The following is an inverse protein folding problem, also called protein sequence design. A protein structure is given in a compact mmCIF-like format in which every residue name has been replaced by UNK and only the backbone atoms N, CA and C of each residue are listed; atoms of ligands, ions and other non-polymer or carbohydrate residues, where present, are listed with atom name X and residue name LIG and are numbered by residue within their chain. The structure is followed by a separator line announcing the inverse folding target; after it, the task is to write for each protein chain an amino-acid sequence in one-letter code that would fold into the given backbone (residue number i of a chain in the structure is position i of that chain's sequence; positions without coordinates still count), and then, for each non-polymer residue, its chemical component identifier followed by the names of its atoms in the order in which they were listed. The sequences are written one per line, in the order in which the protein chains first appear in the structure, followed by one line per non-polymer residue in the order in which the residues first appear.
data_IF_364415449969
#
_entry.id   IF_364415449969
#
_cell.length_a   1.000
_cell.length_b   1.000
_cell.length_c   1.000
_cell.angle_alpha   90.00
_cell.angle_beta   90.00
_cell.angle_gamma   90.00
#
_symmetry.space_group_name_H-M   'P 1'
#
loop_
_entity.id
_entity.type
_entity.pdbx_description
1 polymer ?
#
# COMPACT_ATOMS: atom_id res chain seq x y z
N UNK A 1 -19.07 -10.67 -28.00
CA UNK A 1 -18.71 -11.86 -27.14
C UNK A 1 -17.66 -11.48 -26.45
N UNK A 2 -16.68 -11.32 -27.65
CA UNK A 2 -15.08 -11.38 -26.64
C UNK A 2 -14.72 -10.06 -26.32
N UNK A 3 -15.99 -8.88 -26.10
CA UNK A 3 -15.90 -7.71 -25.51
C UNK A 3 -16.49 -8.00 -23.97
N UNK A 4 -17.21 -9.16 -23.89
CA UNK A 4 -17.32 -9.43 -22.67
C UNK A 4 -16.10 -9.65 -21.71
N UNK A 5 -14.90 -10.27 -22.24
CA UNK A 5 -13.94 -10.59 -21.77
C UNK A 5 -13.28 -9.35 -21.60
N UNK A 6 -13.00 -7.82 -21.94
CA UNK A 6 -12.06 -7.11 -21.91
C UNK A 6 -11.45 -6.52 -20.54
N UNK A 7 -12.05 -6.46 -19.25
CA UNK A 7 -12.23 -6.08 -18.58
C UNK A 7 -10.97 -7.58 -18.20
N UNK A 8 -11.37 -8.77 -18.44
CA UNK A 8 -10.37 -9.92 -17.43
C UNK A 8 -8.91 -9.44 -18.10
N UNK A 9 -8.85 -9.20 -19.31
CA UNK A 9 -7.60 -8.97 -20.06
C UNK A 9 -6.88 -7.80 -19.74
N UNK A 10 -7.37 -6.89 -19.12
CA UNK A 10 -6.84 -5.47 -18.63
C UNK A 10 -6.19 -5.63 -17.21
N UNK A 11 -7.41 -6.25 -16.33
CA UNK A 11 -7.16 -6.96 -14.75
C UNK A 11 -5.66 -8.03 -14.63
N UNK A 12 -5.83 -8.79 -15.78
CA UNK A 12 -4.81 -9.66 -16.04
C UNK A 12 -3.56 -9.12 -16.31
N UNK A 13 -3.49 -7.87 -17.35
CA UNK A 13 -2.31 -7.19 -17.42
C UNK A 13 -1.73 -6.49 -16.56
N UNK A 14 -2.73 -5.32 -15.70
CA UNK A 14 -2.05 -4.81 -14.79
C UNK A 14 -1.96 -5.55 -13.39
N UNK A 15 -2.46 -6.33 -12.87
CA UNK A 15 -2.51 -6.95 -12.04
C UNK A 15 -0.77 -7.93 -11.82
N UNK A 16 -0.46 -8.68 -13.36
CA UNK A 16 0.99 -9.17 -13.09
C UNK A 16 2.03 -7.96 -13.58
N UNK A 17 1.60 -6.42 -14.36
CA UNK A 17 2.60 -5.67 -15.01
C UNK A 17 2.59 -4.65 -14.54
N UNK A 18 1.36 -3.66 -14.14
CA UNK A 18 1.50 -2.60 -13.16
C UNK A 18 1.70 -2.42 -11.92
N UNK A 19 2.42 -1.93 -11.55
CA UNK A 19 2.14 -1.24 -9.68
C UNK A 19 1.83 0.01 -9.55
N UNK A 20 0.82 0.23 -10.36
CA UNK A 20 0.37 1.70 -10.24
C UNK A 20 -1.09 1.71 -9.59
N UNK A 21 -2.07 0.52 -10.05
CA UNK A 21 -3.20 0.00 -9.51
C UNK A 21 -3.09 -0.58 -7.78
N UNK A 22 -2.10 -0.68 -7.28
CA UNK A 22 -1.59 -0.75 -5.72
C UNK A 22 -1.45 0.40 -5.59
N UNK A 23 -0.69 1.19 -5.28
CA UNK A 23 -0.43 2.72 -5.44
C UNK A 23 -1.65 3.61 -5.14
N UNK A 24 -2.44 3.76 -6.18
CA UNK A 24 -3.83 4.28 -5.89
C UNK A 24 -4.50 3.75 -4.80
N UNK A 25 -4.72 1.97 -4.88
CA UNK A 25 -5.51 2.10 -3.70
C UNK A 25 -4.93 2.09 -2.58
N UNK A 26 -3.71 1.91 -2.16
CA UNK A 26 -2.95 2.50 -0.49
C UNK A 26 -3.30 4.19 -0.43
N UNK A 27 -2.91 4.61 -1.21
CA UNK A 27 -2.88 5.68 -1.63
C UNK A 27 -4.84 6.94 -0.98
N UNK A 28 -5.79 6.19 -1.63
CA UNK A 28 -6.65 6.38 -1.27
C UNK A 28 -7.43 5.79 0.10
N UNK A 29 -6.82 4.86 1.07
CA UNK A 29 -7.36 4.48 1.91
C UNK A 29 -6.45 5.00 2.82
N UNK A 30 -4.98 5.70 2.77
CA UNK A 30 -4.31 6.79 3.29
C UNK A 30 -5.02 8.16 3.19
N UNK A 31 -5.62 8.68 2.39
CA UNK A 31 -6.58 9.49 2.44
C UNK A 31 -7.98 9.51 3.04
N UNK A 32 -8.56 8.59 3.32
CA UNK A 32 -9.71 7.83 4.00
C UNK A 32 -9.18 8.08 5.78
N UNK A 33 -7.95 7.53 5.71
CA UNK A 33 -7.05 7.48 7.35
C UNK A 33 -7.12 9.57 7.93
N UNK A 34 -6.83 9.74 6.52
CA UNK A 34 -6.25 11.60 7.13
C UNK A 34 -8.01 12.20 7.25
N UNK A 35 -8.73 11.58 6.73
CA UNK A 35 -10.48 12.07 6.68
C UNK A 35 -10.37 11.50 8.53
N UNK A 36 -10.80 10.75 8.38
CA UNK A 36 -10.82 9.61 9.75
C UNK A 36 -10.83 10.49 10.96
N UNK A 37 -9.19 10.74 10.66
CA UNK A 37 -8.59 12.14 12.11
C UNK A 37 -9.12 13.20 11.75
N UNK A 38 -9.67 13.80 11.23
CA UNK A 38 -10.52 15.08 10.89
C UNK A 38 -11.49 15.16 11.49
N UNK A 39 -12.76 13.81 11.81
CA UNK A 39 -13.86 13.82 12.23
C UNK A 39 -14.21 14.43 13.32
N UNK A 40 -15.46 14.83 14.03
CA UNK A 40 -15.73 15.48 14.86
C UNK A 40 -15.85 14.10 16.34
N UNK A 41 -16.39 13.22 16.12
CA UNK A 41 -16.79 12.16 17.12
C UNK A 41 -15.28 11.20 17.19
N UNK A 42 -13.75 11.34 16.58
CA UNK A 42 -12.98 10.90 16.78
C UNK A 42 -12.25 11.79 17.24
N UNK A 43 -12.04 13.03 16.92
CA UNK A 43 -11.17 14.02 17.94
C UNK A 43 -12.60 14.22 19.02
N UNK A 44 -13.09 14.17 19.64
CA UNK A 44 -14.15 13.96 20.72
C UNK A 44 -13.73 12.72 22.00
N UNK A 45 -13.42 11.45 20.80
CA UNK A 45 -12.94 10.27 21.60
C UNK A 45 -11.30 10.21 22.00
N UNK A 46 -10.27 10.74 21.22
CA UNK A 46 -9.31 11.53 21.28
C UNK A 46 -9.21 12.06 22.59
N UNK A 47 -9.92 12.95 22.16
CA UNK A 47 -9.46 14.39 23.37
C UNK A 47 -9.62 13.18 25.04
N UNK A 48 -10.87 12.74 25.04
CA UNK A 48 -11.03 11.80 26.41
C UNK A 48 -9.78 10.80 26.90
N UNK A 49 -9.24 10.33 25.40
CA UNK A 49 -7.98 9.64 25.60
C UNK A 49 -6.93 10.15 26.41
N UNK A 50 -6.77 11.49 26.04
CA UNK A 50 -5.67 12.40 26.08
C UNK A 50 -5.98 12.47 27.68
N UNK A 51 -7.16 13.24 28.14
CA UNK A 51 -7.27 13.59 29.13
C UNK A 51 -6.96 12.31 30.27
N UNK A 52 -7.92 11.08 30.41
CA UNK A 52 -7.26 9.70 30.82
C UNK A 52 -6.03 9.58 30.95
N UNK A 53 -5.10 9.36 29.83
CA UNK A 53 -3.33 9.29 29.24
C UNK A 53 -2.51 10.61 30.42
N UNK A 54 -3.12 12.01 30.46
CA UNK A 54 -2.42 12.76 31.41
C UNK A 54 -2.63 12.24 32.72
N UNK A 55 -3.45 11.73 33.12
CA UNK A 55 -3.51 11.59 34.57
C UNK A 55 -2.58 10.36 34.72
N UNK A 56 -2.39 9.27 33.68
CA UNK A 56 -1.98 7.99 33.99
C UNK A 56 -0.23 8.51 34.04
N UNK A 57 0.13 9.17 33.07
CA UNK A 57 1.50 10.01 32.94
C UNK A 57 1.58 10.18 34.12
N UNK A 58 0.79 11.51 34.95
CA UNK A 58 1.79 11.55 35.75
C UNK A 58 1.38 10.91 37.44
N UNK A 59 0.47 9.91 37.36
CA UNK A 59 0.90 9.03 38.18
C UNK A 59 2.15 7.91 38.12
N UNK A 60 2.66 7.50 36.91
CA UNK A 60 3.89 6.93 36.43
C UNK A 60 4.79 8.34 36.61
N UNK A 61 5.03 8.68 36.49
CA UNK A 61 6.06 10.00 37.03
C UNK A 61 5.92 9.97 38.23
N UNK A 62 5.04 10.26 39.43
CA UNK A 62 4.87 9.85 40.81
C UNK A 62 5.74 8.44 40.98
N UNK A 63 5.19 7.20 40.52
CA UNK A 63 5.91 6.03 41.01
C UNK A 63 7.16 6.01 40.87
N UNK A 64 7.83 6.53 39.53
CA UNK A 64 9.36 6.41 39.84
C UNK A 64 9.58 7.42 40.45
N UNK A 65 9.32 8.71 40.71
CA UNK A 65 9.79 9.39 41.80
C UNK A 65 9.91 8.81 43.11
N UNK A 66 9.32 8.12 43.99
CA UNK A 66 8.86 7.56 44.85
C UNK A 66 9.73 6.14 44.82
N UNK A 67 9.90 5.27 43.70
CA UNK A 67 10.91 4.20 43.73
C UNK A 67 12.30 4.65 44.06
N UNK A 68 12.73 6.07 43.20
CA UNK A 68 14.26 6.62 43.48
C UNK A 68 14.42 7.45 44.67
N UNK A 69 13.51 8.18 45.40
CA UNK A 69 13.43 8.52 46.51
C UNK A 69 13.68 7.69 48.24
N UNK A 70 12.78 6.48 47.78
CA UNK A 70 13.05 5.11 48.54
C UNK A 70 14.79 4.78 48.25
N UNK A 71 15.00 4.76 47.37
CA UNK A 71 16.56 3.78 46.58
C UNK A 71 17.82 4.85 46.90
N UNK A 72 17.53 6.16 48.07
CA UNK A 72 18.40 6.72 48.35
C UNK A 72 19.01 7.48 47.20
N UNK A 73 19.16 7.00 45.58
CA UNK A 73 19.31 7.45 44.36
C UNK A 73 18.73 9.26 44.14
N UNK A 74 18.21 9.92 45.17
CA UNK A 74 17.51 10.86 44.69
C UNK A 74 18.47 12.45 44.90
N UNK A 75 19.11 12.78 43.65
CA UNK A 75 20.04 13.44 42.99
C UNK A 75 19.12 14.58 42.61
N UNK A 76 19.44 15.87 42.70
CA UNK A 76 19.18 16.94 41.75
C UNK A 76 18.72 16.44 39.95
N UNK A 77 19.88 15.88 39.18
CA UNK A 77 19.80 15.63 38.23
C UNK A 77 18.78 14.46 38.02
N UNK A 78 18.51 13.78 39.09
CA UNK A 78 17.54 12.76 38.90
C UNK A 78 16.09 13.71 38.48
N UNK A 79 15.85 14.40 39.49
CA UNK A 79 14.47 15.17 39.40
C UNK A 79 14.09 15.92 38.07
N UNK A 80 15.13 16.37 37.73
CA UNK A 80 15.21 18.02 36.38
C UNK A 80 15.19 16.73 35.24
N UNK A 81 15.86 15.65 35.04
CA UNK A 81 15.28 14.83 34.17
C UNK A 81 14.37 14.47 33.65
N UNK A 82 13.45 13.59 34.93
CA UNK A 82 12.53 13.43 35.59
C UNK A 82 11.10 14.06 35.08
N UNK A 83 11.26 15.29 35.17
CA UNK A 83 10.48 16.51 35.02
C UNK A 83 10.52 17.01 33.69
N UNK A 84 11.77 17.13 32.71
CA UNK A 84 12.26 16.55 31.35
C UNK A 84 11.09 15.79 30.70
N UNK A 85 11.12 14.57 31.12
CA UNK A 85 10.60 13.44 31.02
C UNK A 85 8.80 13.75 30.75
N UNK A 86 8.65 14.18 31.44
CA UNK A 86 7.07 14.74 32.06
C UNK A 86 6.38 15.73 30.73
N UNK A 87 6.91 16.40 30.93
CA UNK A 87 6.98 18.01 29.75
C UNK A 87 7.35 17.25 28.24
N UNK A 88 7.95 16.51 28.08
CA UNK A 88 8.11 16.03 26.44
C UNK A 88 6.83 14.65 26.65
N UNK A 89 6.46 13.75 27.51
CA UNK A 89 5.50 13.18 27.61
C UNK A 89 3.64 14.21 27.23
N UNK A 90 3.85 14.84 27.73
CA UNK A 90 2.49 15.27 28.12
C UNK A 90 2.81 16.20 26.17
N UNK A 91 3.71 16.90 25.78
CA UNK A 91 3.83 17.27 24.54
C UNK A 91 3.43 16.38 23.68
N UNK A 92 4.20 15.11 23.98
CA UNK A 92 3.98 13.99 22.57
C UNK A 92 2.19 13.64 22.80
N UNK A 93 1.52 13.84 24.12
CA UNK A 93 0.57 13.00 24.46
C UNK A 93 -0.60 14.19 23.79
N UNK A 94 -0.02 15.36 23.76
CA UNK A 94 -1.37 16.80 23.33
C UNK A 94 -0.96 16.78 21.48
N UNK A 95 -0.01 16.66 21.35
CA UNK A 95 -0.06 16.47 19.62
C UNK A 95 -0.10 15.25 19.07
N UNK A 96 -0.14 13.85 19.91
CA UNK A 96 -0.04 12.79 19.40
C UNK A 96 -0.91 12.91 17.88
N UNK A 97 -2.06 12.95 17.78
CA UNK A 97 -2.74 13.12 16.54
C UNK A 97 -1.78 13.63 15.08
N UNK A 98 -1.28 14.73 15.28
CA UNK A 98 -0.10 15.60 14.24
C UNK A 98 0.97 14.55 14.10
N UNK A 99 1.49 14.20 15.06
CA UNK A 99 3.01 12.97 14.97
C UNK A 99 2.22 12.11 14.31
N UNK A 100 1.41 11.26 14.18
CA UNK A 100 0.81 10.45 13.40
C UNK A 100 0.89 10.66 12.15
N UNK A 101 0.21 12.08 11.73
CA UNK A 101 0.12 12.42 10.67
C UNK A 101 1.06 12.42 9.71
N UNK A 102 2.24 13.11 10.69
CA UNK A 102 3.38 13.57 9.66
C UNK A 102 3.81 11.98 9.65
N UNK A 103 3.97 11.69 10.53
CA UNK A 103 4.79 9.91 10.10
C UNK A 103 4.01 9.47 8.93
N UNK A 104 2.74 8.87 8.49
CA UNK A 104 2.03 8.24 8.24
C UNK A 104 2.06 9.49 6.22
N UNK A 105 2.07 10.73 6.48
CA UNK A 105 2.80 11.65 5.24
C UNK A 105 4.17 11.58 4.60
N UNK A 106 5.13 11.21 5.95
CA UNK A 106 6.19 10.88 5.36
C UNK A 106 6.45 9.31 4.74
N UNK A 107 5.62 8.25 5.09
CA UNK A 107 5.85 7.19 4.62
C UNK A 107 4.84 6.93 3.01
N UNK A 108 4.06 8.29 2.77
CA UNK A 108 3.32 7.92 1.71
C UNK A 108 4.49 9.56 0.72
N UNK A 109 5.16 10.21 1.05
CA UNK A 109 6.04 10.69 0.30
C UNK A 109 7.25 9.36 -0.25
N UNK A 110 7.57 8.55 0.64
CA UNK A 110 8.27 7.90 0.19
C UNK A 110 7.73 6.80 -0.55
N UNK A 111 6.69 6.42 -0.25
CA UNK A 111 5.89 5.38 -1.24
C UNK A 111 5.59 6.48 -2.89
N UNK A 112 5.37 7.36 -2.81
CA UNK A 112 5.13 8.05 -4.19
C UNK A 112 6.68 8.34 -5.16
N UNK A 113 7.76 8.77 -4.23
CA UNK A 113 8.99 9.09 -4.91
C UNK A 113 8.80 7.17 -5.42
N UNK A 114 8.94 6.09 -5.02
CA UNK A 114 9.02 4.53 -5.61
C UNK A 114 8.56 4.49 -6.24
N UNK A 115 7.19 5.23 -6.99
CA UNK A 115 6.23 5.06 -8.12
C UNK A 115 7.20 5.74 -9.31
N UNK A 116 7.28 6.42 -8.93
CA UNK A 116 7.89 7.38 -10.28
C UNK A 116 8.75 6.88 -11.38
N UNK A 117 9.28 5.61 -10.73
CA UNK A 117 9.91 4.88 -11.65
C UNK A 117 9.38 3.84 -12.25
N UNK A 118 8.08 3.73 -13.09
CA UNK A 118 7.08 2.54 -13.52
C UNK A 118 8.17 1.84 -14.25
N UNK A 119 7.99 0.70 -13.76
CA UNK A 119 8.73 -0.75 -14.53
C UNK A 119 7.94 -1.58 -14.90
N UNK A 120 6.85 -0.99 -15.67
CA UNK A 120 5.48 -1.89 -16.32
C UNK A 120 4.91 -0.83 -17.08
N UNK A 121 4.61 -1.12 -18.34
CA UNK A 121 3.89 -0.61 -19.44
C UNK A 121 2.93 -0.14 -19.00
N UNK A 122 2.61 1.33 -18.97
CA UNK A 122 1.36 2.06 -18.88
C UNK A 122 0.13 2.57 -19.48
N UNK A 123 0.26 1.14 -20.53
CA UNK A 123 -0.43 1.13 -21.66
C UNK A 123 -1.83 1.17 -21.62
N UNK A 124 -2.32 0.32 -20.45
CA UNK A 124 -4.08 0.47 -20.30
C UNK A 124 -4.31 2.08 -19.31
N UNK A 125 -3.60 2.72 -18.93
CA UNK A 125 -4.12 4.32 -18.14
C UNK A 125 -4.52 4.90 -18.73
N UNK A 126 -4.10 5.24 -20.36
CA UNK A 126 -5.11 6.03 -21.27
C UNK A 126 -6.18 5.22 -21.18
N UNK A 127 -7.13 6.64 -21.25
CA UNK A 127 -8.94 5.82 -21.43
C UNK A 127 -8.73 5.49 -23.21
N UNK A 128 -8.06 6.09 -23.62
CA UNK A 128 -8.49 5.88 -25.34
C UNK A 128 -7.61 4.74 -25.24
N UNK A 129 -6.83 4.36 -24.94
CA UNK A 129 -6.23 3.27 -25.01
C UNK A 129 -6.76 1.71 -24.45
N UNK A 130 -7.53 1.75 -23.44
CA UNK A 130 -8.84 1.30 -23.16
C UNK A 130 -9.87 0.97 -23.97
N UNK A 131 -10.56 1.96 -24.55
CA UNK A 131 -11.23 1.91 -25.20
C UNK A 131 -11.23 1.28 -26.65
N UNK A 132 -9.78 1.81 -27.53
CA UNK A 132 -9.23 1.33 -28.02
C UNK A 132 -9.30 -0.29 -28.28
N UNK A 133 -8.97 -0.71 -27.45
CA UNK A 133 -8.04 -2.41 -26.94
C UNK A 133 -9.77 -3.19 -26.80
N UNK A 134 -10.91 -2.39 -26.01
CA UNK A 134 -12.75 -2.58 -25.85
C UNK A 134 -12.79 -2.15 -27.70
N UNK A 135 -12.59 -1.93 -28.16
CA UNK A 135 -13.21 -1.56 -29.59
C UNK A 135 -12.20 -3.13 -30.69
N UNK A 136 -11.06 -2.86 -30.68
CA UNK A 136 -10.25 -3.79 -31.26
C UNK A 136 -10.61 -5.04 -30.82
N UNK A 137 -11.07 -5.64 -29.72
CA UNK A 137 -11.40 -7.25 -29.37
C UNK A 137 -12.79 -7.19 -30.50
N UNK A 138 -13.58 -6.35 -30.57
CA UNK A 138 -14.74 -6.59 -31.41
C UNK A 138 -14.59 -7.34 -32.81
N UNK A 139 -13.07 -7.11 -33.39
CA UNK A 139 -12.84 -7.63 -34.48
C UNK A 139 -12.38 -8.77 -34.46
N UNK A 140 -12.14 -9.85 -33.38
CA UNK A 140 -11.51 -11.36 -32.90
C UNK A 140 -12.63 -12.31 -33.49
N UNK A 141 -12.11 -12.96 -34.20
CA UNK A 141 -13.10 -14.25 -34.82
C UNK A 141 -13.74 -14.68 -33.45
N UNK A 142 -15.31 -15.08 -33.08
CA UNK A 142 -15.21 -16.39 -31.93
C UNK A 142 -14.87 -17.10 -31.44
N UNK A 143 -13.94 -17.95 -32.43
CA UNK A 143 -13.44 -18.95 -32.41
C UNK A 143 -12.41 -18.86 -31.47
N UNK A 144 -11.68 -17.76 -32.13
CA UNK A 144 -10.18 -17.37 -31.33
C UNK A 144 -10.57 -16.89 -30.37
N UNK A 145 -11.62 -16.19 -30.46
CA UNK A 145 -11.68 -15.48 -28.51
C UNK A 145 -12.46 -16.52 -27.43
N UNK A 146 -13.04 -17.62 -27.92
CA UNK A 146 -13.26 -18.59 -27.31
C UNK A 146 -11.51 -19.61 -26.54
N UNK A 147 -10.97 -19.45 -27.48
CA UNK A 147 -9.15 -19.96 -26.91
C UNK A 147 -8.99 -18.84 -25.89
N UNK A 148 -8.62 -17.44 -26.17
CA UNK A 148 -7.95 -16.98 -25.17
C UNK A 148 -8.88 -16.70 -24.04
N UNK A 149 -10.32 -16.55 -23.91
CA UNK A 149 -10.70 -16.60 -23.39
C UNK A 149 -10.77 -17.42 -22.03
N UNK A 150 -10.64 -19.01 -22.66
CA UNK A 150 -10.25 -20.41 -21.61
C UNK A 150 -9.10 -20.18 -21.50
N UNK A 151 -8.03 -19.72 -21.75
CA UNK A 151 -6.39 -19.63 -21.30
C UNK A 151 -7.09 -18.23 -20.35
N UNK A 152 -7.09 -17.37 -20.23
CA UNK A 152 -7.48 -15.72 -19.67
C UNK A 152 -8.37 -16.65 -18.58
N UNK A 153 -8.96 -17.47 -18.07
CA UNK A 153 -10.07 -17.34 -16.96
C UNK A 153 -8.83 -17.93 -15.69
N UNK A 154 -8.21 -18.63 -15.93
CA UNK A 154 -7.63 -18.68 -14.50
C UNK A 154 -7.00 -18.06 -13.86
N UNK A 155 -6.21 -17.00 -14.57
CA UNK A 155 -5.32 -15.92 -14.31
C UNK A 155 -6.46 -14.71 -13.89
N UNK A 156 -7.28 -14.77 -14.52
CA UNK A 156 -8.26 -13.46 -14.15
C UNK A 156 -8.35 -13.94 -12.30
N UNK A 157 -8.74 -15.25 -12.46
CA UNK A 157 -9.68 -15.47 -11.51
C UNK A 157 -8.49 -15.31 -9.77
N UNK A 158 -7.51 -15.34 -10.36
CA UNK A 158 -5.98 -15.81 -9.24
C UNK A 158 -6.03 -14.39 -9.18
N UNK A 159 -5.62 -13.63 -10.12
CA UNK A 159 -5.72 -11.52 -9.75
C UNK A 159 -6.58 -10.86 -9.48
N UNK A 160 -7.82 -11.69 -9.65
CA UNK A 160 -9.07 -11.07 -8.98
C UNK A 160 -9.11 -11.18 -7.41
N UNK A 161 -8.34 -12.65 -6.98
CA UNK A 161 -8.49 -12.60 -5.50
C UNK A 161 -7.79 -11.93 -4.97
N UNK A 162 -6.37 -12.24 -6.02
CA UNK A 162 -5.25 -10.79 -5.28
C UNK A 162 -5.48 -10.17 -5.04
N UNK A 163 -6.32 -9.03 -5.91
CA UNK A 163 -6.63 -7.52 -5.27
C UNK A 163 -7.81 -7.54 -4.45
N UNK A 164 -8.63 -8.36 -4.27
CA UNK A 164 -9.64 -8.49 -2.90
C UNK A 164 -8.26 -8.33 -2.08
N UNK A 165 -7.66 -9.33 -1.48
CA UNK A 165 -6.67 -9.60 -0.56
C UNK A 165 -5.36 -8.48 -0.71
N UNK A 166 -5.35 -7.57 -1.80
CA UNK A 166 -4.68 -6.02 -1.16
C UNK A 166 -5.41 -5.40 -0.95
N UNK A 167 -6.73 -5.32 -0.88
CA UNK A 167 -7.77 -3.96 -0.52
C UNK A 167 -8.07 -4.27 1.40
N UNK A 168 -8.00 -6.06 1.26
CA UNK A 168 -8.40 -6.31 2.84
C UNK A 168 -7.28 -5.55 3.49
N UNK A 169 -6.11 -6.36 3.15
CA UNK A 169 -4.81 -5.56 3.37
C UNK A 169 -4.16 -4.23 4.05
N UNK A 170 -4.76 -3.33 2.59
CA UNK A 170 -4.72 -1.67 2.49
C UNK A 170 -6.01 -1.16 4.19
N UNK A 171 -7.27 -2.05 4.53
CA UNK A 171 -8.18 -1.65 4.99
C UNK A 171 -7.75 -1.90 6.41
N UNK A 172 -7.53 -3.14 6.52
CA UNK A 172 -6.35 -3.66 7.95
C UNK A 172 -5.89 -2.93 8.66
N UNK A 173 -4.45 -2.41 7.56
CA UNK A 173 -3.33 -1.34 8.26
C UNK A 173 -3.96 -0.26 8.90
N UNK A 174 -5.24 0.41 7.64
CA UNK A 174 -5.69 1.66 7.76
C UNK A 174 -6.43 1.87 9.13
N UNK A 175 -7.00 0.74 9.46
CA UNK A 175 -7.82 0.60 10.92
C UNK A 175 -7.19 -0.10 11.89
N UNK A 176 -5.81 -0.53 11.93
CA UNK A 176 -4.90 -0.70 12.59
C UNK A 176 -4.34 0.58 13.11
N UNK A 177 -3.74 1.25 12.27
CA UNK A 177 -2.81 2.70 12.56
C UNK A 177 -3.99 3.58 13.12
N UNK A 178 -5.78 3.76 13.00
CA UNK A 178 -6.68 4.49 13.61
C UNK A 178 -6.50 4.29 15.13
N UNK A 179 -7.26 2.91 15.40
CA UNK A 179 -7.30 2.19 16.27
C UNK A 179 -5.66 2.92 17.46
N UNK A 180 -4.82 2.64 16.92
CA UNK A 180 -3.41 2.74 17.47
C UNK A 180 -2.93 4.68 17.79
N UNK A 181 -3.62 5.32 16.90
CA UNK A 181 -3.51 6.55 16.68
C UNK A 181 -4.26 7.34 18.33
N UNK A 182 -5.78 5.83 17.91
CA UNK A 182 -6.74 7.52 18.97
C UNK A 182 -6.27 6.28 20.60
N UNK A 183 -5.59 5.11 20.60
CA UNK A 183 -4.67 5.24 22.19
C UNK A 183 -3.33 5.64 22.33
N UNK A 184 -2.65 6.42 21.65
CA UNK A 184 -1.61 6.90 21.33
C UNK A 184 -0.86 7.62 22.57
N UNK A 185 -2.23 8.47 23.42
CA UNK A 185 -1.64 9.19 24.53
C UNK A 185 -1.53 7.99 25.37
N UNK A 186 -2.28 7.00 26.03
CA UNK A 186 -2.34 6.09 26.89
C UNK A 186 -0.89 5.15 26.60
N UNK A 187 -0.45 5.18 25.00
CA UNK A 187 0.89 4.26 25.07
C UNK A 187 1.81 4.77 25.62
N UNK A 188 1.70 6.40 25.20
CA UNK A 188 2.95 7.01 25.48
C UNK A 188 2.86 7.26 27.01
N UNK A 189 2.32 7.46 27.64
CA UNK A 189 2.54 7.59 29.37
C UNK A 189 3.06 7.18 30.00
N UNK A 190 3.92 6.00 29.37
CA UNK A 190 4.96 4.83 29.72
C UNK A 190 6.03 5.12 29.03
N UNK A 191 6.32 6.29 29.40
CA UNK A 191 8.08 7.25 28.79
C UNK A 191 9.34 7.21 30.08
N UNK A 192 8.66 6.59 31.43
CA UNK A 192 9.78 6.84 32.60
C UNK A 192 10.73 5.98 32.49
N UNK A 193 10.57 4.76 32.40
CA UNK A 193 11.61 3.40 32.22
C UNK A 193 13.03 3.89 31.14
N UNK A 194 13.53 3.03 31.61
CA UNK A 194 14.73 3.27 30.87
C UNK A 194 14.84 3.59 29.22
N UNK A 195 15.32 4.97 28.92
CA UNK A 195 15.67 5.67 27.52
C UNK A 195 14.64 4.69 26.41
N UNK A 196 15.75 4.17 25.37
CA UNK A 196 14.88 3.70 24.35
C UNK A 196 14.15 2.16 24.63
N UNK A 197 14.26 1.69 25.90
CA UNK A 197 13.18 0.49 26.21
C UNK A 197 12.22 0.17 26.58
N UNK A 198 11.57 2.30 27.13
CA UNK A 198 10.61 2.34 27.77
C UNK A 198 9.63 1.79 26.49
N UNK A 199 8.51 1.50 27.45
CA UNK A 199 7.34 1.27 26.69
C UNK A 199 6.10 2.17 25.80
N UNK A 200 6.80 3.40 26.00
CA UNK A 200 6.20 4.57 25.51
C UNK A 200 6.95 4.64 24.25
N UNK A 201 8.34 4.51 24.31
CA UNK A 201 9.00 4.82 22.90
C UNK A 201 8.79 3.55 22.11
N UNK A 202 8.59 1.91 22.60
CA UNK A 202 8.11 0.95 21.85
C UNK A 202 7.02 1.52 21.19
N UNK A 203 6.14 2.57 21.80
CA UNK A 203 4.98 2.20 21.39
C UNK A 203 5.04 3.24 20.05
N UNK A 204 4.96 4.54 20.00
CA UNK A 204 5.89 5.14 18.92
C UNK A 204 6.30 4.88 17.95
N UNK A 205 7.63 3.53 17.90
CA UNK A 205 7.91 3.14 16.78
C UNK A 205 7.02 1.89 16.29
N UNK A 206 6.12 1.82 16.94
CA UNK A 206 4.92 0.64 16.34
C UNK A 206 4.50 1.23 15.63
N UNK A 207 4.15 2.68 15.53
CA UNK A 207 3.17 3.42 14.79
C UNK A 207 4.18 4.26 13.37
N UNK A 208 5.31 4.01 13.98
CA UNK A 208 6.19 4.78 12.74
C UNK A 208 6.45 3.17 11.68
N UNK A 209 6.53 2.10 12.44
CA UNK A 209 6.59 1.17 11.33
C UNK A 209 5.37 0.88 10.81
N UNK A 210 4.46 0.89 10.98
CA UNK A 210 2.80 1.03 10.71
C UNK A 210 2.89 2.22 9.73
N UNK A 211 3.65 3.27 9.87
CA UNK A 211 3.62 4.35 8.51
C UNK A 211 4.50 4.14 7.82
N UNK A 212 5.95 3.48 7.59
CA UNK A 212 6.64 3.15 6.76
C UNK A 212 6.04 1.61 6.06
N UNK A 213 5.00 1.09 6.77
CA UNK A 213 4.31 -0.14 6.08
C UNK A 213 3.75 0.24 4.54
N UNK A 214 3.53 1.24 4.33
CA UNK A 214 3.02 1.52 3.14
C UNK A 214 4.36 1.89 2.11
N UNK A 215 5.13 2.25 2.08
CA UNK A 215 6.29 2.46 1.61
C UNK A 215 6.67 1.59 1.29
N UNK A 216 6.63 0.44 1.99
CA UNK A 216 7.15 -0.75 1.77
C UNK A 216 6.28 -1.78 0.85
N UNK A 217 5.12 -1.56 1.61
CA UNK A 217 4.49 -2.53 0.07
C UNK A 217 3.76 -2.05 -1.21
N UNK A 218 4.31 -0.54 -1.39
CA UNK A 218 4.49 -0.30 -2.57
C UNK A 218 6.47 -0.58 -3.25
N UNK A 219 6.68 -0.77 -2.93
CA UNK A 219 8.23 -1.27 -2.76
C UNK A 219 8.23 -3.16 -3.57
N UNK A 220 7.68 -3.34 -2.30
CA UNK A 220 7.07 -4.80 -3.41
C UNK A 220 6.85 -5.06 -3.89
N UNK A 221 5.92 -4.28 -4.37
CA UNK A 221 4.66 -3.96 -5.71
C UNK A 221 6.17 -3.93 -6.95
N UNK A 222 7.15 -2.72 -6.65
CA UNK A 222 7.66 -2.32 -8.06
C UNK A 222 9.24 -3.81 -8.02
N UNK A 223 9.52 -4.42 -6.85
CA UNK A 223 10.25 -5.59 -7.09
C UNK A 223 10.09 -6.51 -7.58
N UNK A 224 8.62 -6.71 -7.30
CA UNK A 224 8.04 -7.91 -7.51
C UNK A 224 7.70 -7.63 -9.58
N UNK A 225 7.07 -7.07 -10.11
CA UNK A 225 6.44 -5.97 -11.29
C UNK A 225 8.45 -6.33 -11.98
N UNK A 226 9.77 -5.79 -11.21
CA UNK A 226 11.10 -5.73 -11.82
C UNK A 226 10.83 -7.32 -12.12
N UNK A 227 10.91 -8.60 -10.62
CA UNK A 227 11.46 -9.41 -11.18
C UNK A 227 10.53 -10.07 -12.73
N UNK A 228 9.25 -9.70 -12.43
CA UNK A 228 7.98 -10.61 -13.51
C UNK A 228 9.04 -9.65 -14.54
N UNK A 229 9.45 -8.62 -14.89
CA UNK A 229 10.00 -8.22 -15.90
C UNK A 229 11.27 -8.74 -16.64
N UNK A 230 12.35 -9.38 -15.65
CA UNK A 230 13.13 -9.99 -15.59
C UNK A 230 13.11 -11.65 -16.15
N UNK A 231 11.83 -12.27 -15.50
CA UNK A 231 11.42 -13.61 -15.70
C UNK A 231 10.92 -13.56 -17.50
N UNK A 232 10.51 -12.66 -17.71
CA UNK A 232 9.54 -12.64 -18.82
C UNK A 232 10.51 -12.21 -20.19
N UNK A 233 11.41 -11.33 -19.87
CA UNK A 233 12.42 -10.93 -20.55
C UNK A 233 12.05 -9.83 -21.37
N UNK A 234 12.77 -8.71 -21.96
CA UNK A 234 12.20 -7.58 -22.38
C UNK A 234 11.84 -7.68 -23.58
N UNK A 235 11.87 -8.85 -24.55
CA UNK A 235 11.15 -9.04 -25.52
C UNK A 235 9.49 -9.32 -25.33
N UNK A 236 9.29 -9.88 -24.50
CA UNK A 236 7.70 -10.39 -24.15
C UNK A 236 6.84 -8.99 -23.95
N UNK A 237 7.34 -8.37 -23.17
CA UNK A 237 7.21 -6.95 -22.70
C UNK A 237 7.12 -5.90 -23.35
N UNK A 238 7.51 -5.91 -24.23
CA UNK A 238 8.16 -4.91 -25.83
C UNK A 238 6.95 -5.22 -26.76
N UNK A 239 6.58 -6.75 -26.82
CA UNK A 239 6.03 -7.12 -27.57
C UNK A 239 4.60 -6.97 -27.32
N UNK A 240 4.34 -7.11 -26.34
CA UNK A 240 2.69 -6.28 -25.20
C UNK A 240 2.61 -4.80 -26.01
N UNK A 241 3.14 -3.69 -25.90
CA UNK A 241 3.27 -2.78 -25.97
C UNK A 241 3.46 -2.32 -27.50
N UNK A 242 4.61 -3.12 -28.13
CA UNK A 242 5.02 -2.86 -29.86
C UNK A 242 3.87 -3.23 -30.43
N UNK A 243 3.04 -4.01 -29.68
CA UNK A 243 1.88 -4.46 -30.90
C UNK A 243 1.28 -3.12 -30.78
N UNK A 244 0.97 -2.65 -30.46
CA UNK A 244 0.04 -1.08 -30.04
C UNK A 244 0.62 0.13 -30.37
N UNK A 245 2.09 0.31 -30.98
CA UNK A 245 3.43 1.07 -31.21
C UNK A 245 2.73 2.11 -32.59
N UNK A 246 1.91 1.39 -33.59
CA UNK A 246 1.65 1.97 -34.44
C UNK A 246 0.18 2.64 -34.18
N UNK A 247 -0.15 2.85 -32.88
CA UNK A 247 -0.86 3.83 -32.31
C UNK A 247 -2.73 2.57 -33.16
N UNK A 248 -3.84 3.78 -32.32
CA UNK A 248 -4.81 3.24 -32.69
C UNK A 248 -5.58 3.85 -33.73
N UNK A 249 -6.73 3.96 -34.55
CA UNK A 249 -6.68 3.65 -35.50
C UNK A 249 -7.96 4.96 -35.16
N UNK A 250 -8.60 6.01 -35.63
CA UNK A 250 -9.49 7.23 -35.17
C UNK A 250 -10.88 6.78 -35.39
N UNK A 251 -11.71 6.25 -35.10
CA UNK A 251 -13.21 5.63 -35.69
C UNK A 251 -13.70 6.49 -36.83
N UNK A 252 -14.86 6.02 -37.51
CA UNK A 252 -15.74 6.47 -38.06
C UNK A 252 -17.30 5.96 -37.75
N UNK A 253 -17.97 6.18 -38.62
CA UNK A 253 -19.42 6.66 -38.29
C UNK A 253 -19.73 5.09 -38.25
N UNK A 254 -19.35 3.78 -38.35
CA UNK A 254 -19.47 2.28 -38.23
C UNK A 254 -18.49 1.78 -37.25
N UNK A 255 -17.25 2.93 -36.51
CA UNK A 255 -16.74 1.70 -35.08
C UNK A 255 -16.64 2.67 -34.23
N UNK A 256 -17.68 3.69 -34.05
CA UNK A 256 -17.89 4.53 -33.00
C UNK A 256 -17.02 5.38 -31.62
N UNK A 257 -15.39 4.74 -32.13
CA UNK A 257 -14.35 5.43 -30.91
C UNK A 257 -13.20 4.95 -31.89
N UNK A 258 -12.28 5.26 -30.87
CA UNK A 258 -11.03 4.85 -31.09
C UNK A 258 -10.81 2.98 -30.98
N UNK A 259 -10.23 2.62 -32.33
CA UNK A 259 -9.85 0.99 -32.11
C UNK A 259 -8.32 0.80 -32.57
N UNK A 260 -7.68 -0.55 -31.72
CA UNK A 260 -6.81 -1.48 -32.43
C UNK A 260 -7.00 -2.45 -33.49
N UNK A 261 -6.41 -2.61 -34.48
CA UNK A 261 -6.29 -3.63 -35.16
C UNK A 261 -6.24 -4.91 -35.12
N UNK A 262 -7.35 -6.51 -35.69
CA UNK A 262 -7.34 -7.28 -34.95
C UNK A 262 -5.92 -8.02 -34.83
N UNK A 263 -5.43 -7.69 -35.48
CA UNK A 263 -3.83 -8.86 -35.66
C UNK A 263 -3.34 -7.55 -34.41
N UNK A 264 -3.29 -6.95 -33.88
CA UNK A 264 -2.82 -5.86 -32.77
C UNK A 264 -3.11 -6.31 -31.11
N UNK A 265 -4.11 -6.63 -31.46
CA UNK A 265 -4.92 -7.33 -30.53
C UNK A 265 -4.76 -8.95 -30.13
N UNK A 266 -5.05 -9.66 -31.04
CA UNK A 266 -4.17 -11.22 -31.34
C UNK A 266 -2.69 -11.11 -30.68
N UNK A 267 -1.84 -9.73 -31.39
CA UNK A 267 -0.05 -10.20 -30.73
C UNK A 267 -0.32 -9.79 -29.49
N UNK A 268 -1.42 -8.70 -29.09
CA UNK A 268 -1.07 -8.73 -27.44
C UNK A 268 -1.43 -9.85 -26.63
N UNK A 269 -3.03 -10.54 -26.88
CA UNK A 269 -2.62 -11.86 -25.92
C UNK A 269 -1.91 -12.72 -26.21
N UNK A 270 -1.68 -12.93 -27.46
CA UNK A 270 -0.69 -14.07 -27.67
C UNK A 270 0.73 -13.40 -27.04
N UNK A 271 1.44 -12.53 -26.76
CA UNK A 271 2.50 -12.37 -25.59
C UNK A 271 1.97 -12.44 -23.96
N UNK A 272 0.64 -11.77 -24.13
CA UNK A 272 -0.14 -12.22 -22.60
C UNK A 272 -0.54 -13.47 -22.20
N UNK A 273 -0.83 -14.35 -22.80
CA UNK A 273 -0.52 -15.78 -22.35
C UNK A 273 0.30 -17.15 -23.06
N UNK A 274 1.39 -16.40 -23.69
CA UNK A 274 2.05 -17.51 -25.00
C UNK A 274 3.12 -17.48 -24.50
N UNK A 275 3.80 -16.33 -23.43
CA UNK A 275 5.31 -16.72 -22.56
C UNK A 275 5.14 -18.01 -21.83
N UNK A 276 5.97 -18.55 -22.50
CA UNK A 276 6.86 -20.03 -21.93
C UNK A 276 7.05 -19.65 -20.33
N UNK A 277 7.07 -18.38 -19.45
CA UNK A 277 6.89 -18.67 -17.60
C UNK A 277 5.51 -17.42 -17.11
N UNK A 278 4.83 -17.81 -18.27
CA UNK A 278 3.37 -17.72 -17.60
C UNK A 278 2.67 -18.23 -16.21
N UNK A 279 3.33 -19.04 -16.04
CA UNK A 279 3.10 -19.96 -14.55
C UNK A 279 4.03 -19.41 -13.67
N UNK A 280 5.59 -18.78 -14.06
CA UNK A 280 6.33 -18.16 -13.10
C UNK A 280 5.85 -16.63 -12.37
N UNK A 281 4.76 -15.97 -13.53
CA UNK A 281 4.30 -15.13 -13.21
C UNK A 281 3.33 -14.69 -12.27
N UNK A 282 2.54 -16.03 -12.70
CA UNK A 282 1.10 -15.95 -11.30
C UNK A 282 1.68 -16.64 -10.09
N UNK A 283 2.83 -17.33 -9.93
CA UNK A 283 3.69 -17.55 -8.89
C UNK A 283 4.43 -16.18 -8.24
N UNK A 284 4.94 -15.42 -8.52
CA UNK A 284 5.00 -14.28 -8.57
C UNK A 284 3.93 -13.33 -7.95
N UNK A 285 2.64 -13.22 -8.70
CA UNK A 285 1.80 -12.62 -8.23
C UNK A 285 1.26 -13.31 -6.38
N UNK A 286 1.11 -14.31 -6.91
CA UNK A 286 0.75 -15.40 -5.30
C UNK A 286 1.69 -14.57 -4.22
N UNK A 287 3.37 -14.29 -4.41
CA UNK A 287 4.65 -14.14 -3.67
C UNK A 287 4.38 -12.91 -3.25
N UNK A 288 3.94 -12.01 -4.19
CA UNK A 288 3.12 -10.41 -3.85
C UNK A 288 2.30 -10.43 -2.76
N UNK A 289 1.52 -11.27 -2.25
CA UNK A 289 0.57 -11.24 -1.39
C UNK A 289 1.32 -11.85 -0.29
N UNK A 290 2.19 -12.38 -0.21
CA UNK A 290 2.77 -13.26 1.10
C UNK A 290 3.22 -12.45 1.39
N UNK A 291 4.30 -11.40 0.90
CA UNK A 291 4.73 -10.36 1.32
C UNK A 291 3.91 -9.50 1.55
N UNK A 292 2.92 -9.21 0.71
CA UNK A 292 2.24 -8.03 1.62
C UNK A 292 1.63 -8.38 3.07
N UNK A 293 1.09 -9.69 3.57
CA UNK A 293 1.12 -9.67 4.58
C UNK A 293 1.95 -9.73 5.48
N UNK A 294 3.43 -10.36 4.76
CA UNK A 294 4.55 -9.84 5.89
C UNK A 294 5.30 -8.66 6.00
N UNK A 295 4.92 -7.63 5.59
CA UNK A 295 5.03 -6.16 5.12
C UNK A 295 5.13 -5.33 6.86
N UNK A 296 4.14 -5.86 7.45
CA UNK A 296 4.21 -5.03 9.01
C UNK A 296 5.59 -6.29 9.81
N UNK A 297 5.92 -7.06 9.39
CA UNK A 297 6.91 -8.08 10.21
C UNK A 297 8.25 -7.06 9.52
N UNK A 298 8.12 -7.09 8.56
CA UNK A 298 9.51 -6.41 7.73
C UNK A 298 9.65 -4.77 7.90
N UNK A 299 8.63 -3.99 8.52
CA UNK A 299 8.70 -2.90 8.87
C UNK A 299 9.40 -2.64 10.24
N UNK A 300 8.78 -3.60 10.97
CA UNK A 300 9.00 -3.08 12.60
C UNK A 300 10.21 -4.42 13.09
N UNK A 301 10.70 -5.16 12.21
CA UNK A 301 12.80 -5.32 11.85
C UNK A 301 13.47 -3.61 11.47
N UNK A 302 12.66 -3.06 10.68
CA UNK A 302 13.90 -1.87 10.20
C UNK A 302 13.28 -0.86 11.15
N UNK A 303 12.44 -0.64 11.47
CA UNK A 303 12.47 0.41 12.70
C UNK A 303 12.80 -0.48 14.77
N UNK A 304 13.08 -1.81 14.63
CA UNK A 304 13.72 -2.01 15.50
C UNK A 304 12.49 -2.09 17.26
N UNK A 305 11.54 -3.23 16.61
CA UNK A 305 10.33 -2.82 17.39
C UNK A 305 9.84 -4.57 17.67
#
# INVERSE_FOLDING_TARGET
MVKIFYDWYITIFEGLYSSEGMYSTFSKYNDLFSTLLNNDIFKNIVAAIVSAGMGICLIYFLLDMSDKATAQNFTFEYIMRSFLKLCIAFFLMTHCMELIKLMVEIGTGLAGNIQTENVGSDFFQNPDNVEAFKNGLTFISLKDGIGYAIKGLLPYVVIFLCNIITIFIAISRVVELTIRAVFAPIGVSDCFVEGSRSNGIRYLKKIAALALQFALMVMITVCIGLLMSAVVGEDSIAAMTDAFEAGFSMGNAFHGGPYFKKDQCIAFLDALFASDHYWTCLALAFTKIGLLIKSISVSNDIIGV
#
